data_IF_253375984046
#
_entry.id   IF_253375984046
#
_cell.length_a   1.000
_cell.length_b   1.000
_cell.length_c   1.000
_cell.angle_alpha   90.00
_cell.angle_beta   90.00
_cell.angle_gamma   90.00
#
_symmetry.space_group_name_H-M   'P 1'
#
loop_
_entity.id
_entity.type
_entity.pdbx_description
1 polymer ?
#
# COMPACT_ATOMS: atom_id res chain seq x y z
N UNK A 1 27.30 5.98 1.68
CA UNK A 1 26.67 7.06 2.26
C UNK A 1 27.70 6.61 3.45
N UNK A 2 27.41 7.35 4.69
CA UNK A 2 28.45 7.37 6.13
C UNK A 2 27.43 7.09 7.14
N UNK A 3 27.72 7.00 8.35
CA UNK A 3 27.01 6.26 9.63
C UNK A 3 27.13 7.76 10.49
N UNK A 4 25.89 8.48 9.77
CA UNK A 4 26.05 10.15 10.02
C UNK A 4 24.62 10.87 10.11
N UNK A 5 24.06 11.72 10.63
CA UNK A 5 22.59 12.28 10.48
C UNK A 5 23.08 13.74 9.48
N UNK A 6 24.01 13.89 9.41
CA UNK A 6 24.85 14.89 8.15
C UNK A 6 24.99 14.55 6.96
N UNK A 7 24.84 13.39 6.49
CA UNK A 7 25.32 12.65 5.24
C UNK A 7 24.14 12.82 4.73
N UNK A 8 24.36 13.16 2.92
CA UNK A 8 22.53 13.00 2.03
C UNK A 8 22.12 11.90 2.30
N UNK A 9 20.73 11.99 2.39
CA UNK A 9 19.60 10.81 3.02
C UNK A 9 19.58 10.26 0.91
N UNK A 10 19.59 8.98 1.01
CA UNK A 10 19.65 7.60 0.08
C UNK A 10 18.49 7.26 -0.11
N UNK A 11 17.41 7.56 0.94
CA UNK A 11 16.30 6.52 0.91
C UNK A 11 15.73 7.38 2.10
N UNK A 12 14.19 6.32 2.01
CA UNK A 12 12.99 6.26 3.56
C UNK A 12 12.63 5.20 3.84
N UNK A 13 12.84 4.86 4.66
CA UNK A 13 11.73 4.00 5.20
C UNK A 13 10.78 3.84 6.14
N UNK A 14 10.02 3.23 6.33
CA UNK A 14 8.49 3.96 6.74
C UNK A 14 8.43 3.03 7.92
N UNK A 15 7.11 3.15 8.32
CA UNK A 15 7.00 1.76 9.27
C UNK A 15 6.44 0.76 8.77
N UNK A 16 6.86 -0.43 9.09
CA UNK A 16 6.34 -1.59 8.40
C UNK A 16 7.58 -2.36 7.45
N UNK A 17 8.78 -1.43 7.22
CA UNK A 17 9.38 -1.33 6.08
C UNK A 17 10.45 -2.41 7.56
N UNK A 18 11.24 -3.42 6.16
CA UNK A 18 12.56 -4.69 6.55
C UNK A 18 13.58 -4.17 5.74
N UNK A 19 14.63 -5.06 6.40
CA UNK A 19 16.23 -4.71 5.64
C UNK A 19 16.52 -5.69 6.28
N UNK A 20 17.93 -6.08 5.30
CA UNK A 20 18.96 -6.61 5.98
C UNK A 20 20.21 -6.40 6.32
N UNK A 21 20.60 -6.52 7.84
CA UNK A 21 21.57 -6.19 8.24
C UNK A 21 22.92 -6.53 7.18
N UNK A 22 23.37 -5.16 6.91
CA UNK A 22 25.06 -5.95 6.49
C UNK A 22 25.78 -5.48 7.12
N UNK A 23 26.33 -4.35 7.94
CA UNK A 23 26.84 -3.68 8.94
C UNK A 23 26.51 -3.13 9.92
N UNK A 24 27.00 -2.93 11.35
CA UNK A 24 26.59 -2.51 12.28
C UNK A 24 27.81 -1.94 13.09
N UNK A 25 27.75 -0.26 13.52
CA UNK A 25 28.36 1.03 13.89
C UNK A 25 28.15 0.97 15.50
N UNK A 26 28.47 1.80 15.96
CA UNK A 26 27.74 2.54 17.32
C UNK A 26 26.76 3.10 17.36
N UNK A 27 26.02 3.11 17.37
CA UNK A 27 24.11 4.01 16.84
C UNK A 27 24.14 4.27 15.56
N UNK A 28 24.17 3.18 14.53
CA UNK A 28 24.06 2.89 13.17
C UNK A 28 24.21 1.81 12.79
N UNK A 29 22.92 1.07 12.06
CA UNK A 29 22.84 -0.10 11.36
C UNK A 29 23.24 0.28 9.67
N UNK A 30 23.79 -0.13 8.58
CA UNK A 30 23.68 -0.38 7.07
C UNK A 30 22.80 -1.69 7.22
N UNK A 31 21.56 -1.11 6.39
CA UNK A 31 20.78 -2.05 5.82
C UNK A 31 20.69 -1.94 4.00
N UNK A 32 20.33 -3.53 3.61
CA UNK A 32 19.55 -3.06 2.16
C UNK A 32 18.20 -3.83 2.19
N UNK A 33 17.60 -2.69 1.63
CA UNK A 33 15.88 -2.40 1.64
C UNK A 33 15.42 -1.99 0.36
N UNK A 34 14.96 -3.16 -0.53
CA UNK A 34 14.86 -2.96 -1.88
C UNK A 34 15.50 -2.35 -2.15
N UNK A 35 15.60 -1.69 -3.46
CA UNK A 35 16.97 -1.21 -4.12
C UNK A 35 17.63 0.33 -3.15
N UNK A 36 17.42 0.14 -2.05
CA UNK A 36 18.15 1.49 -0.32
C UNK A 36 19.25 0.20 -0.41
N UNK A 37 20.56 0.92 -0.44
CA UNK A 37 21.44 0.56 0.53
C UNK A 37 22.51 1.98 1.43
N UNK A 38 21.91 1.50 2.92
CA UNK A 38 22.48 3.04 3.59
C UNK A 38 22.44 2.95 4.96
N UNK A 39 22.62 3.88 5.84
CA UNK A 39 23.14 3.75 7.05
C UNK A 39 21.74 4.69 7.76
N UNK A 40 21.08 3.99 9.13
CA UNK A 40 19.94 4.31 9.69
C UNK A 40 20.06 4.57 11.38
N UNK A 41 19.80 4.91 11.73
CA UNK A 41 20.22 5.25 13.14
C UNK A 41 19.53 4.27 13.63
N UNK A 42 19.53 3.19 14.82
CA UNK A 42 19.43 2.03 15.54
C UNK A 42 17.98 2.80 15.98
N UNK A 43 18.07 4.51 16.95
CA UNK A 43 16.76 4.56 17.36
C UNK A 43 15.91 4.27 16.95
N UNK A 44 15.49 4.06 15.48
CA UNK A 44 14.25 4.00 14.65
C UNK A 44 14.25 2.18 14.05
N UNK A 45 15.08 1.74 14.56
CA UNK A 45 14.60 0.43 13.96
C UNK A 45 14.16 -0.84 15.50
N UNK A 46 13.70 -1.63 15.29
CA UNK A 46 13.62 -2.87 16.05
C UNK A 46 14.43 -3.73 15.69
N UNK A 47 15.23 -4.80 16.48
CA UNK A 47 16.17 -6.02 16.39
C UNK A 47 15.28 -6.94 17.28
N UNK A 48 15.60 -8.15 16.46
CA UNK A 48 15.19 -9.61 17.01
C UNK A 48 13.49 -10.12 17.42
N UNK A 49 13.71 -10.30 18.94
CA UNK A 49 12.17 -10.08 19.82
C UNK A 49 11.40 -8.89 19.10
N UNK A 50 12.19 -7.53 19.40
CA UNK A 50 11.12 -6.58 19.69
C UNK A 50 10.94 -6.29 18.07
N UNK A 51 11.22 -6.52 17.08
CA UNK A 51 11.00 -6.59 16.00
C UNK A 51 10.36 -7.45 15.38
N UNK A 52 9.97 -8.69 15.49
CA UNK A 52 9.03 -9.71 15.51
C UNK A 52 7.58 -9.12 16.31
N UNK A 53 7.92 -8.73 17.64
CA UNK A 53 6.70 -8.07 18.32
C UNK A 53 5.71 -6.77 17.72
N UNK A 54 6.66 -6.13 17.08
CA UNK A 54 6.37 -5.40 16.41
C UNK A 54 5.12 -5.11 14.85
N UNK A 55 6.09 -6.59 14.09
CA UNK A 55 5.94 -7.24 12.83
C UNK A 55 4.14 -7.65 13.18
N UNK A 56 3.63 -8.06 14.48
CA UNK A 56 2.89 -8.11 14.55
C UNK A 56 1.83 -7.68 14.60
N UNK A 57 1.83 -6.36 15.04
CA UNK A 57 1.04 -5.28 15.29
C UNK A 57 0.95 -4.32 14.31
N UNK A 58 1.94 -4.22 13.34
CA UNK A 58 1.90 -3.34 11.98
C UNK A 58 2.17 -4.11 10.83
N UNK A 59 2.45 -5.39 10.54
CA UNK A 59 2.41 -5.62 9.41
C UNK A 59 1.75 -6.44 8.80
N UNK A 60 0.87 -6.28 8.01
CA UNK A 60 0.48 -7.67 7.38
C UNK A 60 0.87 -8.97 7.80
N UNK A 61 -0.01 -9.66 7.74
CA UNK A 61 0.05 -11.07 8.07
C UNK A 61 -0.46 -11.74 6.90
N UNK A 62 0.55 -12.95 5.57
CA UNK A 62 -0.04 -13.33 4.67
C UNK A 62 0.00 -14.96 4.88
N UNK A 63 -0.99 -15.68 4.53
CA UNK A 63 -1.32 -16.74 4.20
C UNK A 63 -0.79 -17.51 3.13
N UNK A 64 -0.40 -18.51 2.75
CA UNK A 64 0.13 -19.36 1.74
C UNK A 64 -0.61 -20.58 2.18
N UNK A 65 -1.70 -20.79 1.08
CA UNK A 65 -2.20 -21.97 1.09
C UNK A 65 -1.22 -23.21 0.96
N UNK A 66 -0.87 -24.81 1.69
CA UNK A 66 -0.06 -25.52 1.55
C UNK A 66 -0.66 -26.92 1.07
N UNK A 67 -2.13 -26.84 1.59
CA UNK A 67 -2.95 -27.91 0.85
C UNK A 67 -3.68 -28.04 -0.36
N UNK A 68 -4.32 -29.15 -1.06
CA UNK A 68 -4.52 -29.08 -2.40
C UNK A 68 -5.77 -28.37 -1.95
N UNK A 69 -6.64 -27.83 -1.40
CA UNK A 69 -7.49 -26.88 -1.17
C UNK A 69 -7.90 -26.61 0.44
N UNK A 70 -8.12 -25.43 0.65
CA UNK A 70 -8.48 -25.00 2.20
C UNK A 70 -9.58 -24.77 2.20
N UNK A 71 -10.50 -25.08 3.01
CA UNK A 71 -11.98 -24.66 3.56
C UNK A 71 -12.18 -23.11 3.82
N UNK A 72 -12.79 -22.53 3.24
CA UNK A 72 -12.97 -21.37 3.82
C UNK A 72 -14.03 -21.60 4.79
N UNK A 73 -14.69 -21.54 6.40
CA UNK A 73 -15.48 -21.08 6.89
C UNK A 73 -16.54 -20.09 7.57
N UNK A 74 -17.16 -19.74 7.85
CA UNK A 74 -18.03 -18.95 8.68
C UNK A 74 -17.62 -18.54 9.84
N UNK A 75 -17.11 -19.74 10.59
CA UNK A 75 -16.95 -20.00 12.26
C UNK A 75 -15.83 -20.63 11.90
N UNK A 76 -14.76 -20.31 13.17
CA UNK A 76 -13.60 -20.99 13.46
C UNK A 76 -13.84 -22.31 14.60
N UNK A 77 -14.64 -22.80 13.23
CA UNK A 77 -15.27 -24.25 13.21
C UNK A 77 -14.89 -25.29 12.30
N UNK A 78 -14.52 -26.84 12.97
CA UNK A 78 -14.60 -27.84 11.97
C UNK A 78 -16.53 -28.07 11.57
N UNK A 79 -17.30 -27.69 12.40
CA UNK A 79 -18.67 -28.11 12.34
C UNK A 79 -19.43 -26.87 11.50
N UNK A 80 -18.56 -25.70 11.18
CA UNK A 80 -19.48 -24.49 10.26
C UNK A 80 -19.45 -24.88 9.43
N UNK A 81 -20.32 -24.35 8.26
CA UNK A 81 -20.60 -24.81 6.91
C UNK A 81 -19.31 -24.42 6.25
N UNK A 82 -19.08 -24.54 5.37
CA UNK A 82 -18.24 -24.48 4.06
C UNK A 82 -18.67 -23.30 3.22
N UNK A 83 -18.06 -22.48 2.90
CA UNK A 83 -18.66 -21.21 2.11
C UNK A 83 -18.24 -21.13 1.06
N UNK A 84 -16.36 -21.11 1.30
CA UNK A 84 -15.51 -21.26 -0.07
C UNK A 84 -14.38 -22.09 -0.26
N UNK A 85 -13.65 -22.37 -1.05
CA UNK A 85 -12.74 -23.12 -1.52
C UNK A 85 -11.30 -22.02 -1.56
N UNK A 86 -10.28 -22.33 -1.11
CA UNK A 86 -8.83 -21.48 -1.59
C UNK A 86 -7.97 -22.63 -1.82
N UNK A 87 -7.35 -22.19 -3.16
CA UNK A 87 -6.26 -23.17 -3.82
C UNK A 87 -5.06 -23.36 -3.27
N UNK A 88 -4.19 -24.40 -3.64
CA UNK A 88 -2.87 -24.35 -3.34
C UNK A 88 -1.98 -23.71 -3.97
N UNK A 89 -0.98 -22.72 -2.97
CA UNK A 89 -0.52 -21.61 -3.68
C UNK A 89 -0.37 -19.98 -3.48
N UNK A 90 -2.37 -19.77 -2.77
CA UNK A 90 -3.03 -18.95 -3.44
C UNK A 90 -2.60 -18.43 -1.76
N UNK A 91 -2.79 -16.95 -1.65
CA UNK A 91 -2.17 -15.95 -1.09
C UNK A 91 -3.53 -15.61 -0.02
N UNK A 92 -3.64 -15.21 0.79
CA UNK A 92 -4.63 -14.33 1.86
C UNK A 92 -4.47 -13.61 2.67
N UNK A 93 -4.85 -12.28 3.00
CA UNK A 93 -4.49 -11.74 4.26
C UNK A 93 -4.83 -11.93 5.61
N UNK A 94 -4.48 -12.45 6.43
CA UNK A 94 -4.81 -12.71 8.01
C UNK A 94 -4.62 -12.44 9.26
N UNK A 95 -5.70 -12.38 9.81
CA UNK A 95 -5.57 -11.52 10.98
C UNK A 95 -5.33 -12.26 12.22
N UNK A 96 -5.78 -12.29 13.37
CA UNK A 96 -5.70 -12.99 14.55
C UNK A 96 -5.98 -14.66 14.21
N UNK A 97 -4.83 -15.06 15.11
CA UNK A 97 -4.77 -16.86 15.43
C UNK A 97 -5.46 -17.06 16.88
N UNK A 98 -6.79 -17.69 16.26
CA UNK A 98 -7.50 -18.37 17.71
C UNK A 98 -7.67 -19.82 17.47
N UNK A 99 -7.50 -20.34 18.82
CA UNK A 99 -7.49 -22.29 18.85
C UNK A 99 -7.33 -23.32 17.56
N UNK A 100 -6.15 -22.74 16.26
CA UNK A 100 -5.59 -23.01 15.47
C UNK A 100 -6.63 -22.65 14.30
N UNK A 101 -7.44 -21.40 14.31
CA UNK A 101 -8.01 -20.80 13.13
C UNK A 101 -7.19 -19.80 12.95
N UNK A 102 -7.14 -19.55 11.61
CA UNK A 102 -6.59 -17.81 11.25
C UNK A 102 -8.09 -17.04 11.01
N UNK A 103 -8.12 -15.75 10.57
CA UNK A 103 -9.08 -14.94 10.54
C UNK A 103 -8.82 -14.66 9.09
N UNK A 104 -9.69 -14.63 8.16
CA UNK A 104 -9.66 -13.74 6.61
C UNK A 104 -10.00 -12.81 6.92
N UNK A 105 -9.03 -11.46 6.37
CA UNK A 105 -9.69 -10.10 6.38
C UNK A 105 -9.60 -9.48 5.09
N UNK A 106 -11.35 -9.41 4.91
CA UNK A 106 -11.22 -8.84 3.43
C UNK A 106 -11.54 -7.20 3.59
N UNK A 107 -11.79 -6.79 2.16
CA UNK A 107 -11.70 -5.10 1.85
C UNK A 107 -13.23 -4.53 2.86
N UNK A 108 -13.95 -5.33 2.48
CA UNK A 108 -15.27 -5.20 2.82
C UNK A 108 -15.57 -5.47 4.46
N UNK A 109 -14.77 -5.89 5.50
CA UNK A 109 -14.79 -5.97 6.68
C UNK A 109 -15.49 -6.86 7.26
N UNK A 110 -16.21 -7.95 5.97
CA UNK A 110 -16.53 -9.13 6.66
C UNK A 110 -15.30 -9.99 7.14
N UNK A 111 -15.75 -11.11 7.84
CA UNK A 111 -14.62 -11.87 8.82
C UNK A 111 -15.01 -13.34 8.39
N UNK A 112 -14.08 -14.20 7.96
CA UNK A 112 -14.22 -15.50 7.60
C UNK A 112 -12.99 -16.37 8.49
N UNK A 113 -13.06 -17.63 8.56
CA UNK A 113 -12.15 -18.46 9.05
C UNK A 113 -11.72 -19.49 8.29
N UNK A 114 -10.07 -20.09 8.38
CA UNK A 114 -9.57 -20.77 7.93
C UNK A 114 -8.63 -21.69 8.98
N UNK A 115 -8.28 -23.42 8.88
CA UNK A 115 -7.54 -24.13 9.76
C UNK A 115 -6.07 -23.19 9.61
N UNK A 116 -5.34 -22.57 10.10
CA UNK A 116 -3.87 -22.70 10.57
C UNK A 116 -3.12 -23.53 10.07
N UNK A 117 -3.52 -25.51 10.14
CA UNK A 117 -2.79 -26.44 9.80
C UNK A 117 -2.52 -26.57 8.29
N UNK A 118 -3.14 -25.44 7.76
CA UNK A 118 -3.07 -25.88 5.69
C UNK A 118 -2.57 -24.65 5.69
N UNK A 119 -2.09 -23.59 6.19
CA UNK A 119 -1.13 -22.51 5.31
C UNK A 119 -0.02 -22.23 6.44
N UNK A 120 1.33 -21.24 5.66
CA UNK A 120 2.19 -21.22 6.05
C UNK A 120 2.18 -19.08 6.43
N UNK A 121 2.56 -19.05 7.41
CA UNK A 121 2.37 -17.61 7.85
C UNK A 121 3.65 -16.92 7.81
N UNK A 122 3.67 -15.60 7.09
CA UNK A 122 4.59 -14.99 6.50
C UNK A 122 3.91 -13.16 6.78
N UNK A 123 5.33 -12.44 7.46
CA UNK A 123 4.74 -11.20 7.48
C UNK A 123 5.02 -10.77 5.92
N UNK A 124 4.36 -10.01 4.98
CA UNK A 124 4.41 -9.22 4.03
C UNK A 124 5.01 -7.84 4.72
N UNK A 125 6.71 -7.60 4.64
CA UNK A 125 7.40 -6.26 5.15
C UNK A 125 7.51 -5.67 3.48
N UNK A 126 7.52 -4.35 4.28
CA UNK A 126 7.48 -3.23 2.91
C UNK A 126 9.22 -2.90 3.05
N UNK A 127 9.61 -2.48 1.78
CA UNK A 127 11.15 -1.70 2.08
C UNK A 127 10.65 -0.25 1.38
N UNK A 128 12.63 -0.49 1.98
CA UNK A 128 12.76 1.18 1.77
C UNK A 128 13.03 2.01 0.33
N UNK A 129 12.08 3.29 0.40
CA UNK A 129 12.39 3.71 -1.25
C UNK A 129 13.24 4.23 -1.34
N UNK A 130 14.30 4.25 -2.93
CA UNK A 130 15.05 5.74 -3.04
C UNK A 130 14.15 7.17 -3.26
N UNK A 131 15.28 8.34 -2.85
CA UNK A 131 14.62 9.68 -3.19
C UNK A 131 14.10 9.44 -4.55
N UNK A 132 14.54 9.39 -5.52
CA UNK A 132 13.97 9.25 -6.96
C UNK A 132 12.33 8.55 -7.09
N UNK A 133 12.09 7.50 -6.10
CA UNK A 133 11.18 7.02 -6.34
C UNK A 133 9.82 7.44 -5.36
N UNK A 134 10.48 7.96 -4.43
CA UNK A 134 9.52 9.03 -3.60
C UNK A 134 9.17 10.49 -4.09
N UNK A 135 10.11 11.14 -5.20
CA UNK A 135 9.91 12.43 -5.96
C UNK A 135 8.90 11.72 -7.28
N UNK A 136 8.77 10.93 -7.53
CA UNK A 136 8.25 10.21 -8.51
C UNK A 136 6.54 9.54 -8.29
N UNK A 137 6.67 8.89 -6.81
CA UNK A 137 5.07 9.44 -6.55
C UNK A 137 4.54 10.21 -6.25
N UNK A 138 5.35 11.65 -5.29
CA UNK A 138 4.77 12.39 -4.94
C UNK A 138 4.27 13.07 -6.27
N UNK A 139 4.98 13.00 -7.38
CA UNK A 139 4.61 13.97 -8.82
C UNK A 139 3.26 12.94 -9.31
N UNK A 140 3.54 11.83 -9.28
CA UNK A 140 2.14 10.99 -9.79
C UNK A 140 0.83 11.60 -9.01
N UNK A 141 1.37 11.44 -7.65
CA UNK A 141 -0.22 11.95 -6.41
C UNK A 141 -0.78 13.19 -7.15
N UNK A 142 -0.08 14.15 -7.04
CA UNK A 142 -0.07 15.51 -7.43
C UNK A 142 -0.79 15.84 -8.81
N UNK A 143 -0.21 14.77 -9.84
CA UNK A 143 -0.99 15.00 -11.08
C UNK A 143 -2.44 14.45 -11.00
N UNK A 144 -2.67 13.15 -10.04
CA UNK A 144 -3.52 12.91 -9.93
C UNK A 144 -4.76 13.49 -9.25
N UNK A 145 -4.53 14.40 -8.24
CA UNK A 145 -5.01 15.73 -7.53
C UNK A 145 -5.51 16.61 -8.48
N UNK A 146 -4.45 16.94 -8.87
CA UNK A 146 -4.58 18.07 -10.68
C UNK A 146 -5.89 17.64 -11.44
N UNK A 147 -6.00 15.93 -11.41
CA UNK A 147 -7.24 16.27 -12.51
C UNK A 147 -8.27 15.74 -11.60
N UNK A 148 -8.67 15.19 -10.47
CA UNK A 148 -9.56 15.23 -9.66
C UNK A 148 -10.44 16.48 -9.57
N UNK A 149 -9.70 17.52 -9.00
CA UNK A 149 -9.77 18.81 -8.86
C UNK A 149 -10.16 19.41 -10.90
N UNK A 150 -9.86 19.31 -11.52
CA UNK A 150 -10.16 20.02 -13.08
C UNK A 150 -11.39 18.64 -13.38
N UNK A 151 -11.74 17.84 -13.18
CA UNK A 151 -13.05 16.91 -13.35
C UNK A 151 -14.33 17.52 -12.37
N UNK A 152 -13.93 17.72 -11.27
CA UNK A 152 -14.91 18.35 -10.36
C UNK A 152 -15.39 19.77 -10.80
N UNK A 153 -14.37 20.75 -10.71
CA UNK A 153 -14.47 22.02 -11.81
C UNK A 153 -15.95 22.13 -13.20
N UNK A 154 -15.43 20.83 -13.63
CA UNK A 154 -15.89 20.70 -15.14
C UNK A 154 -17.36 20.47 -14.70
N UNK A 155 -17.35 19.56 -13.77
CA UNK A 155 -18.81 18.89 -13.71
C UNK A 155 -19.13 20.06 -12.55
N UNK A 156 -18.86 20.59 -11.78
CA UNK A 156 -19.47 21.58 -11.13
C UNK A 156 -20.05 23.09 -11.78
N UNK A 157 -19.28 22.52 -13.10
CA UNK A 157 -19.71 24.13 -14.52
C UNK A 157 -20.79 23.94 -15.13
N UNK A 158 -20.41 22.36 -15.95
CA UNK A 158 -21.70 21.06 -16.43
C UNK A 158 -22.78 21.12 -15.61
N UNK A 159 -23.35 21.28 -14.31
CA UNK A 159 -24.05 21.75 -13.83
C UNK A 159 -24.84 22.89 -12.78
N UNK A 160 -24.21 24.17 -13.12
CA UNK A 160 -24.82 25.22 -12.94
C UNK A 160 -24.70 25.95 -14.26
N UNK A 161 -24.83 25.80 -15.66
CA UNK A 161 -24.98 26.42 -16.78
C UNK A 161 -25.71 25.60 -17.82
N UNK A 162 -26.29 26.00 -18.13
CA UNK A 162 -27.27 25.54 -19.70
C UNK A 162 -26.12 25.48 -20.87
N UNK A 163 -26.46 24.62 -21.53
CA UNK A 163 -26.12 23.80 -22.43
C UNK A 163 -25.10 24.81 -23.72
N UNK A 164 -26.08 26.22 -23.91
CA UNK A 164 -25.33 27.23 -24.70
C UNK A 164 -24.21 28.04 -24.49
N UNK A 165 -24.17 28.29 -22.99
CA UNK A 165 -23.12 29.00 -22.02
C UNK A 165 -21.83 27.96 -21.88
N UNK A 166 -21.95 26.30 -22.23
CA UNK A 166 -21.12 25.59 -21.90
C UNK A 166 -20.48 25.30 -23.48
N UNK A 167 -21.01 25.30 -24.25
CA UNK A 167 -20.59 25.97 -25.46
C UNK A 167 -19.75 27.14 -25.56
N UNK A 168 -19.98 27.87 -25.68
CA UNK A 168 -19.20 29.26 -25.68
C UNK A 168 -18.21 29.11 -24.88
N UNK A 169 -18.38 29.03 -23.74
CA UNK A 169 -16.41 28.74 -22.82
C UNK A 169 -16.07 27.75 -23.48
N UNK A 170 -15.71 26.76 -24.37
CA UNK A 170 -15.10 26.00 -24.81
C UNK A 170 -14.37 26.68 -26.40
N UNK A 171 -15.73 26.65 -26.94
CA UNK A 171 -14.94 28.14 -28.14
C UNK A 171 -14.12 28.59 -27.62
N UNK A 172 -14.33 29.85 -26.72
CA UNK A 172 -13.44 30.49 -26.47
C UNK A 172 -11.63 30.23 -25.65
N UNK A 173 -12.09 29.36 -25.03
CA UNK A 173 -10.82 28.13 -24.97
C UNK A 173 -10.23 27.76 -26.07
N UNK A 174 -10.59 27.48 -26.60
CA UNK A 174 -10.01 27.10 -28.41
C UNK A 174 -9.14 27.93 -29.07
N UNK A 175 -10.10 29.58 -29.12
CA UNK A 175 -9.70 30.24 -30.28
C UNK A 175 -8.91 31.76 -29.72
N UNK A 176 -7.96 31.23 -28.46
CA UNK A 176 -7.05 31.74 -28.28
C UNK A 176 -6.92 33.55 -28.58
N UNK A 177 -7.90 33.93 -27.56
CA UNK A 177 -8.03 35.63 -28.03
C UNK A 177 -8.47 36.29 -29.56
N UNK A 178 -8.97 35.45 -30.04
CA UNK A 178 -9.30 36.28 -31.80
C UNK A 178 -11.36 35.89 -31.20
N UNK A 179 -11.82 37.10 -31.65
CA UNK A 179 -13.08 37.65 -31.81
C UNK A 179 -13.54 36.51 -32.49
N UNK A 180 -14.59 35.53 -32.21
CA UNK A 180 -15.40 34.73 -33.17
C UNK A 180 -16.34 36.23 -33.97
N UNK A 181 -15.85 35.88 -35.36
CA UNK A 181 -17.19 36.37 -36.11
C UNK A 181 -17.77 35.58 -36.81
N UNK A 182 -19.08 35.04 -36.43
CA UNK A 182 -19.63 33.69 -36.76
C UNK A 182 -20.65 34.31 -37.68
N UNK A 183 -20.79 34.12 -38.63
CA UNK A 183 -21.60 34.32 -39.61
C UNK A 183 -22.93 33.17 -39.51
N UNK A 184 -24.08 33.99 -39.71
CA UNK A 184 -25.56 33.22 -39.52
C UNK A 184 -25.55 33.17 -40.95
#
# INVERSE_FOLDING_TARGET
AEASADSAAVGKMFKGDAGEILEQQEGWTRIQSGDVDGWVSDEYLAFGKDAEERAEEDVKKIATVTADGLKVRDEASTDSPVIDLIGHGEQIEVGEEEDGWLQIIYSDGEMDYVSADYVEVSYNYGEAKTMEQIEAEEAARRAEEEKAKRTKNLGAIAASTDEVTLLAALIQSESGNQPYEGQL
#
